data_IF_493351909216
#
_entry.id   IF_493351909216
#
_cell.length_a   1.000
_cell.length_b   1.000
_cell.length_c   1.000
_cell.angle_alpha   90.00
_cell.angle_beta   90.00
_cell.angle_gamma   90.00
#
_symmetry.space_group_name_H-M   'P 1'
#
loop_
_entity.id
_entity.type
_entity.pdbx_description
1 polymer ?
#
# COMPACT_ATOMS: atom_id res chain seq x y z
N UNK A 1 -11.69 39.85 17.40
CA UNK A 1 -10.16 40.33 17.30
C UNK A 1 -9.38 38.92 17.51
N UNK A 2 -9.12 38.29 16.72
CA UNK A 2 -8.32 37.06 17.17
C UNK A 2 -9.09 35.46 17.93
N UNK A 3 -8.74 34.28 17.03
CA UNK A 3 -8.19 33.82 16.52
C UNK A 3 -8.36 32.32 16.58
N UNK A 4 -8.91 31.43 15.58
CA UNK A 4 -8.47 29.64 15.78
C UNK A 4 -8.85 29.28 14.70
N UNK A 5 -7.98 29.26 13.73
CA UNK A 5 -7.37 28.11 12.09
C UNK A 5 -6.21 27.89 12.77
N UNK A 6 -6.30 26.84 13.62
CA UNK A 6 -5.34 25.68 13.53
C UNK A 6 -5.33 24.98 12.34
N UNK A 7 -5.09 25.81 11.69
CA UNK A 7 -5.21 24.94 9.93
C UNK A 7 -3.48 24.29 10.11
N UNK A 8 -3.88 23.35 10.35
CA UNK A 8 -2.92 21.95 10.17
C UNK A 8 -2.16 21.45 9.01
N UNK A 9 -1.90 22.50 8.13
CA UNK A 9 -1.42 21.95 6.93
C UNK A 9 0.18 21.43 7.19
N UNK A 10 -0.06 20.49 7.54
CA UNK A 10 0.99 19.34 7.50
C UNK A 10 1.49 19.20 5.79
N UNK A 11 1.78 20.08 4.98
CA UNK A 11 2.31 19.70 3.48
C UNK A 11 3.70 19.12 3.96
N UNK A 12 3.29 17.31 4.22
CA UNK A 12 3.98 16.64 4.17
C UNK A 12 4.20 15.93 2.51
N UNK A 13 5.18 17.27 2.02
CA UNK A 13 6.72 16.46 1.31
C UNK A 13 6.41 15.25 0.88
N UNK A 14 5.88 14.86 -0.44
CA UNK A 14 6.35 14.26 -1.36
C UNK A 14 7.63 13.32 -1.18
N UNK A 15 7.37 12.12 0.33
CA UNK A 15 8.34 11.32 0.17
C UNK A 15 8.17 9.86 -0.79
N UNK A 16 8.63 10.38 -2.20
CA UNK A 16 9.14 9.27 -3.16
C UNK A 16 9.95 7.75 -2.67
N UNK A 17 9.66 7.51 -0.95
CA UNK A 17 10.05 6.55 -0.53
C UNK A 17 9.17 5.16 -1.73
N UNK A 18 9.28 4.81 -2.46
CA UNK A 18 8.75 3.88 -3.45
C UNK A 18 9.71 2.64 -2.43
N UNK A 19 9.63 2.69 -1.38
CA UNK A 19 9.96 1.29 -1.20
C UNK A 19 9.06 0.74 -1.00
N UNK A 20 8.56 -0.58 -1.98
CA UNK A 20 7.73 -1.33 -1.88
C UNK A 20 7.37 -2.45 -0.97
N UNK A 21 6.01 -1.87 0.00
CA UNK A 21 6.02 -2.07 1.72
C UNK A 21 5.64 -3.62 1.62
N UNK A 22 6.12 -4.17 2.08
CA UNK A 22 6.21 -5.75 2.03
C UNK A 22 4.79 -5.89 2.62
N UNK A 23 4.33 -6.66 1.97
CA UNK A 23 2.46 -7.28 2.90
C UNK A 23 3.04 -8.41 4.16
N UNK A 24 2.27 -7.35 5.13
CA UNK A 24 2.02 -8.37 6.86
C UNK A 24 1.88 -10.25 6.23
N UNK A 25 0.69 -9.54 6.00
CA UNK A 25 0.02 -10.95 5.51
C UNK A 25 0.31 -12.21 4.87
N UNK A 26 0.98 -11.54 3.50
CA UNK A 26 1.51 -12.58 2.13
C UNK A 26 3.31 -12.38 2.46
N UNK A 27 3.42 -13.07 1.42
CA UNK A 27 5.00 -12.40 1.00
C UNK A 27 5.42 -12.24 -0.49
N UNK A 28 4.74 -11.03 -0.50
CA UNK A 28 4.81 -10.26 -1.58
C UNK A 28 4.49 -8.81 -1.08
N UNK A 29 4.82 -7.76 -2.15
CA UNK A 29 4.97 -6.17 -2.06
C UNK A 29 3.48 -5.86 -2.12
N UNK A 30 3.07 -4.61 -1.55
CA UNK A 30 2.06 -4.12 -1.70
C UNK A 30 1.20 -3.89 -2.95
N UNK A 31 2.45 -3.17 -3.96
CA UNK A 31 1.80 -3.21 -5.61
C UNK A 31 1.73 -4.38 -5.80
N UNK A 32 2.07 -5.54 -6.05
CA UNK A 32 1.37 -6.61 -6.02
C UNK A 32 -0.02 -7.23 -6.13
N UNK A 33 -0.50 -6.18 -5.17
CA UNK A 33 -2.12 -6.25 -4.65
C UNK A 33 -3.11 -5.59 -5.75
N UNK A 34 -3.97 -6.11 -6.25
CA UNK A 34 -5.61 -5.47 -6.90
C UNK A 34 -5.79 -4.83 -5.69
N UNK A 35 -6.66 -4.22 -5.75
CA UNK A 35 -7.39 -3.06 -4.80
C UNK A 35 -7.74 -4.01 -4.17
N UNK A 36 -8.73 -5.10 -4.67
CA UNK A 36 -9.88 -5.91 -3.53
C UNK A 36 -8.55 -7.06 -2.38
N UNK A 37 -7.53 -7.27 -3.22
CA UNK A 37 -6.47 -7.77 -2.48
C UNK A 37 -5.97 -7.20 -1.31
N UNK A 38 -5.59 -6.10 -1.48
CA UNK A 38 -4.99 -4.73 -0.98
C UNK A 38 -5.80 -4.90 -0.03
N UNK A 39 -6.98 -4.38 -0.12
CA UNK A 39 -8.09 -4.36 1.24
C UNK A 39 -8.31 -5.31 2.04
N UNK A 40 -8.33 -6.41 1.89
CA UNK A 40 -8.48 -8.09 2.28
C UNK A 40 -7.21 -8.18 3.44
N UNK A 41 -5.78 -7.60 2.44
CA UNK A 41 -4.74 -8.44 3.47
C UNK A 41 -4.83 -7.20 4.60
N UNK A 42 -5.35 -5.88 4.27
CA UNK A 42 -5.08 -4.78 5.55
C UNK A 42 -6.10 -5.42 6.58
N UNK A 43 -7.11 -5.77 6.18
CA UNK A 43 -8.34 -6.20 7.57
C UNK A 43 -7.59 -7.59 7.69
N UNK A 44 -7.05 -8.31 7.11
CA UNK A 44 -6.08 -9.65 8.01
C UNK A 44 -5.10 -9.45 8.69
N UNK A 45 -4.18 -8.38 8.69
CA UNK A 45 -3.39 -7.62 9.32
C UNK A 45 -3.66 -7.28 10.53
N UNK A 46 -4.81 -6.43 10.67
CA UNK A 46 -5.08 -5.08 11.53
C UNK A 46 -6.16 -6.29 12.60
N UNK A 47 -6.56 -7.32 12.02
CA UNK A 47 -7.36 -7.97 13.32
C UNK A 47 -6.20 -9.17 13.48
N UNK A 48 -5.14 -9.62 13.31
CA UNK A 48 -4.52 -10.83 13.21
C UNK A 48 -5.10 -12.12 12.49
N UNK A 49 -5.80 -12.08 11.76
CA UNK A 49 -6.81 -12.95 11.00
C UNK A 49 -6.10 -14.09 10.66
N UNK A 50 -5.57 -15.63 10.92
CA UNK A 50 -5.13 -16.56 10.44
C UNK A 50 -5.87 -17.12 9.38
N UNK A 51 -5.61 -16.65 8.32
CA UNK A 51 -6.21 -16.69 7.06
C UNK A 51 -5.14 -16.65 5.97
N UNK A 52 -5.31 -17.48 4.48
CA UNK A 52 -4.79 -17.27 3.39
C UNK A 52 -5.36 -16.12 2.36
N UNK A 53 -4.03 -15.39 2.26
CA UNK A 53 -4.41 -13.91 1.31
C UNK A 53 -5.48 -14.64 0.21
N UNK A 54 -5.79 -13.48 -0.34
CA UNK A 54 -6.71 -13.65 -1.92
C UNK A 54 -5.77 -13.22 -3.48
N UNK A 55 -4.80 -12.69 -2.77
CA UNK A 55 -3.73 -12.58 -3.53
C UNK A 55 -3.76 -13.56 -5.22
N UNK A 56 -4.14 -13.02 -6.03
CA UNK A 56 -4.03 -13.80 -7.32
C UNK A 56 -2.56 -13.88 -8.52
N UNK A 57 -1.90 -12.72 -7.45
CA UNK A 57 -0.41 -12.49 -8.58
C UNK A 57 0.52 -12.82 -7.22
N UNK A 58 1.53 -13.78 -7.26
CA UNK A 58 2.30 -13.45 -6.18
C UNK A 58 3.47 -13.51 -7.70
N UNK A 59 3.85 -12.11 -7.83
CA UNK A 59 4.64 -11.78 -8.58
C UNK A 59 5.60 -10.26 -7.87
N UNK A 60 6.88 -10.95 -7.65
CA UNK A 60 7.43 -9.63 -7.10
C UNK A 60 8.34 -9.44 -7.84
N UNK A 61 7.90 -8.52 -8.33
CA UNK A 61 8.60 -7.47 -9.42
C UNK A 61 7.60 -6.36 -9.47
N UNK A 62 8.14 -5.14 -9.85
CA UNK A 62 7.59 -3.94 -10.30
C UNK A 62 8.14 -3.99 -11.45
N UNK A 63 7.01 -4.21 -12.70
CA UNK A 63 7.83 -4.36 -14.02
C UNK A 63 7.82 -3.74 -14.98
N UNK A 64 9.45 -2.94 -15.15
CA UNK A 64 8.84 -1.52 -16.02
C UNK A 64 8.02 -1.97 -17.65
N UNK A 65 7.13 -1.30 -17.71
CA UNK A 65 6.20 -1.40 -18.73
C UNK A 65 7.12 -0.90 -19.81
N UNK A 66 7.39 -2.15 -20.46
CA UNK A 66 7.82 -1.98 -21.86
C UNK A 66 7.11 -1.00 -22.73
N UNK A 67 7.44 0.14 -22.94
CA UNK A 67 6.93 1.19 -23.55
C UNK A 67 8.01 0.90 -25.04
N UNK A 68 7.03 0.19 -26.03
CA UNK A 68 7.28 -0.26 -27.04
C UNK A 68 6.53 0.55 -28.72
N UNK A 69 7.61 1.47 -29.22
CA UNK A 69 7.68 1.62 -30.53
C UNK A 69 7.46 3.05 -30.01
#
# INVERSE_FOLDING_TARGET
MTGVESSASSDATLDSDSTSRMCETCPHTWESHDPIAARYCSAVAARSLDRSCICSQNKPTPQPKKENK
#
